data_IF_328095771901
#
_entry.id   IF_328095771901
#
_cell.length_a   1.000
_cell.length_b   1.000
_cell.length_c   1.000
_cell.angle_alpha   90.00
_cell.angle_beta   90.00
_cell.angle_gamma   90.00
#
_symmetry.space_group_name_H-M   'P 1'
#
loop_
_entity.id
_entity.type
_entity.pdbx_description
1 polymer ?
#
# COMPACT_ATOMS: atom_id res chain seq x y z
N UNK A 1 47.39 24.63 -28.79
CA UNK A 1 46.78 23.15 -29.28
C UNK A 1 45.33 23.67 -29.23
N UNK A 2 44.72 23.42 -30.47
CA UNK A 2 43.07 23.54 -30.93
C UNK A 2 42.97 22.33 -31.26
N UNK A 3 42.07 21.73 -30.02
CA UNK A 3 41.43 20.19 -30.24
C UNK A 3 40.33 20.70 -30.58
N UNK A 4 40.28 20.44 -32.39
CA UNK A 4 39.25 20.16 -33.31
C UNK A 4 37.95 19.77 -32.65
N UNK A 5 36.85 20.79 -32.29
CA UNK A 5 35.48 20.22 -31.71
C UNK A 5 35.15 18.90 -32.58
N UNK A 6 35.63 18.39 -33.77
CA UNK A 6 35.32 17.19 -34.56
C UNK A 6 35.77 15.90 -33.74
N UNK A 7 36.85 16.14 -32.73
CA UNK A 7 37.87 14.80 -32.43
C UNK A 7 37.04 14.62 -30.76
N UNK A 8 36.35 15.54 -30.53
CA UNK A 8 35.33 15.50 -29.05
C UNK A 8 34.11 14.68 -29.87
N UNK A 9 33.40 14.91 -30.74
CA UNK A 9 31.94 14.83 -31.65
C UNK A 9 32.67 13.08 -31.74
N UNK A 10 33.55 12.69 -32.15
CA UNK A 10 34.11 11.44 -32.90
C UNK A 10 34.13 10.25 -31.57
N UNK A 11 34.68 10.92 -30.41
CA UNK A 11 34.28 9.73 -29.62
C UNK A 11 33.14 9.01 -28.81
N UNK A 12 32.90 8.26 -29.33
CA UNK A 12 31.39 7.56 -28.93
C UNK A 12 31.28 7.44 -27.40
N UNK A 13 31.97 7.17 -26.71
CA UNK A 13 31.97 7.01 -25.14
C UNK A 13 31.44 8.56 -24.92
N UNK A 14 32.06 9.48 -25.47
CA UNK A 14 32.17 10.86 -24.72
C UNK A 14 30.86 11.41 -25.26
N UNK A 15 30.53 11.07 -26.65
CA UNK A 15 29.36 11.07 -26.95
C UNK A 15 27.77 11.00 -26.49
N UNK A 16 28.15 9.19 -25.95
CA UNK A 16 27.33 9.11 -25.33
C UNK A 16 27.11 9.15 -23.93
N UNK A 17 28.08 9.62 -23.14
CA UNK A 17 27.66 10.51 -22.01
C UNK A 17 26.92 11.79 -22.05
N UNK A 18 27.73 12.75 -23.32
CA UNK A 18 26.75 13.46 -23.31
C UNK A 18 25.41 13.49 -23.63
N UNK A 19 25.29 12.57 -24.48
CA UNK A 19 23.71 12.37 -24.76
C UNK A 19 23.30 11.65 -23.66
N UNK A 20 23.49 11.04 -22.57
CA UNK A 20 22.75 10.69 -21.56
C UNK A 20 22.84 11.57 -20.43
N UNK A 21 23.15 12.55 -20.86
CA UNK A 21 23.32 14.12 -19.82
C UNK A 21 22.37 15.42 -20.41
N UNK A 22 21.26 15.07 -20.90
CA UNK A 22 20.68 16.21 -21.53
C UNK A 22 19.91 17.01 -20.26
N UNK A 23 20.03 18.52 -20.26
CA UNK A 23 19.98 19.67 -19.84
C UNK A 23 20.90 19.36 -18.38
N UNK A 24 22.19 18.70 -18.18
CA UNK A 24 22.36 18.45 -16.85
C UNK A 24 21.62 17.18 -16.29
N UNK A 25 20.93 16.93 -16.98
CA UNK A 25 20.54 15.07 -16.22
C UNK A 25 20.52 14.37 -16.71
N UNK A 26 20.73 13.24 -15.86
CA UNK A 26 20.96 11.92 -16.41
C UNK A 26 19.68 11.43 -17.03
N UNK A 27 19.89 10.37 -18.31
CA UNK A 27 18.78 10.04 -18.95
C UNK A 27 17.86 8.91 -17.60
N UNK A 28 18.50 8.05 -16.20
CA UNK A 28 17.71 7.76 -15.69
C UNK A 28 17.00 8.20 -14.97
N UNK A 29 17.58 9.35 -14.53
CA UNK A 29 16.43 10.33 -13.74
C UNK A 29 14.84 10.57 -14.65
N UNK A 30 15.27 11.06 -15.64
CA UNK A 30 14.43 11.59 -17.10
C UNK A 30 13.47 10.80 -16.82
N UNK A 31 13.75 8.65 -17.12
CA UNK A 31 13.30 8.02 -17.30
C UNK A 31 12.07 7.56 -15.68
N UNK A 32 12.71 8.08 -14.54
CA UNK A 32 12.25 7.81 -13.10
C UNK A 32 10.77 8.91 -13.74
N UNK A 33 11.35 10.20 -13.96
CA UNK A 33 10.55 11.41 -14.12
C UNK A 33 9.50 11.02 -14.86
N UNK A 34 9.78 10.04 -15.64
CA UNK A 34 8.47 9.92 -16.55
C UNK A 34 7.51 8.75 -16.50
N UNK A 35 7.53 8.17 -15.29
CA UNK A 35 6.84 6.96 -14.87
C UNK A 35 5.76 7.37 -13.80
N UNK A 36 4.54 7.15 -14.24
CA UNK A 36 3.18 7.24 -14.01
C UNK A 36 2.83 7.00 -12.85
N UNK A 37 2.36 8.10 -11.57
CA UNK A 37 1.91 7.49 -10.69
C UNK A 37 0.77 6.56 -10.40
N UNK A 38 0.30 5.47 -9.33
CA UNK A 38 -0.38 4.57 -9.11
C UNK A 38 -1.61 5.31 -8.56
N UNK A 39 -2.57 5.73 -9.40
CA UNK A 39 -4.29 6.27 -9.11
C UNK A 39 -5.10 5.26 -8.55
N UNK A 40 -4.96 4.03 -8.98
CA UNK A 40 -6.19 3.36 -8.79
C UNK A 40 -5.53 1.59 -8.28
N UNK A 41 -6.08 0.82 -7.68
CA UNK A 41 -5.66 -0.76 -7.75
C UNK A 41 -7.08 -0.87 -8.11
N UNK A 42 -6.93 -2.47 -8.59
CA UNK A 42 -8.46 -3.19 -8.86
C UNK A 42 -8.04 -4.53 -9.29
N UNK A 43 -8.93 -5.31 -8.77
CA UNK A 43 -8.63 -7.04 -9.16
C UNK A 43 -10.30 -7.56 -9.34
N UNK A 44 -10.16 -8.65 -9.06
CA UNK A 44 -11.10 -9.92 -9.10
C UNK A 44 -12.73 -9.30 -8.35
N UNK A 45 -12.51 -8.47 -7.31
CA UNK A 45 -13.63 -7.74 -6.32
C UNK A 45 -14.37 -6.57 -7.40
N UNK A 46 -13.74 -5.98 -8.42
CA UNK A 46 -14.60 -5.44 -9.18
C UNK A 46 -14.82 -5.90 -10.67
N UNK A 47 -16.11 -6.12 -10.75
CA UNK A 47 -16.37 -6.61 -12.06
C UNK A 47 -16.87 -5.26 -12.72
N UNK A 48 -16.70 -5.24 -13.98
CA UNK A 48 -16.65 -3.69 -14.89
C UNK A 48 -16.94 -4.49 -16.62
N UNK A 49 -17.91 -3.84 -16.78
CA UNK A 49 -17.91 -4.03 -18.52
C UNK A 49 -16.91 -3.51 -19.22
N UNK A 50 -16.01 -4.45 -20.18
CA UNK A 50 -15.06 -4.19 -20.77
C UNK A 50 -14.89 -2.92 -21.31
N UNK A 51 -16.66 -2.17 -21.86
CA UNK A 51 -16.91 -1.14 -22.71
C UNK A 51 -17.18 0.16 -21.85
N UNK A 52 -17.74 0.12 -20.34
CA UNK A 52 -18.09 0.94 -19.69
C UNK A 52 -16.84 2.28 -18.95
N UNK A 53 -15.96 2.58 -20.19
CA UNK A 53 -14.59 3.58 -19.51
C UNK A 53 -15.72 4.67 -19.55
N UNK A 54 -16.31 5.49 -17.77
CA UNK A 54 -16.87 6.38 -17.85
C UNK A 54 -16.17 7.89 -18.13
N UNK A 55 -16.94 8.72 -19.42
CA UNK A 55 -16.50 9.54 -19.58
C UNK A 55 -15.82 10.42 -18.94
N UNK A 56 -16.16 10.56 -17.63
CA UNK A 56 -15.86 11.90 -16.54
C UNK A 56 -14.64 11.13 -16.12
N UNK A 57 -13.78 10.41 -16.15
CA UNK A 57 -12.94 9.79 -15.26
C UNK A 57 -11.74 10.60 -16.24
N UNK A 58 -12.07 11.52 -16.86
CA UNK A 58 -10.78 11.75 -18.56
C UNK A 58 -9.97 12.54 -17.58
N UNK A 59 -9.96 13.37 -15.80
CA UNK A 59 -9.16 14.03 -15.54
C UNK A 59 -8.19 13.53 -14.62
N UNK A 60 -8.00 11.98 -13.89
CA UNK A 60 -7.09 11.44 -13.31
C UNK A 60 -5.90 11.10 -14.23
N UNK A 61 -4.84 11.82 -14.25
CA UNK A 61 -3.58 11.66 -14.74
C UNK A 61 -2.97 10.76 -14.72
N UNK A 62 -3.55 9.34 -13.27
CA UNK A 62 -2.70 8.40 -12.56
C UNK A 62 -2.92 7.21 -13.63
N UNK A 63 -2.14 6.33 -13.18
CA UNK A 63 -2.22 4.90 -13.53
C UNK A 63 -3.02 3.66 -12.79
N UNK A 64 -4.03 3.05 -13.94
CA UNK A 64 -5.14 2.39 -12.64
C UNK A 64 -4.96 1.33 -13.24
N UNK A 65 -4.38 0.55 -12.25
CA UNK A 65 -3.72 -0.87 -12.36
C UNK A 65 -4.52 -2.16 -11.64
N UNK A 66 -4.67 -3.11 -12.81
CA UNK A 66 -5.42 -4.41 -12.37
C UNK A 66 -4.52 -5.35 -11.31
N UNK A 67 -4.40 -5.75 -10.24
CA UNK A 67 -3.63 -6.36 -9.03
C UNK A 67 -2.63 -7.38 -9.14
N UNK A 68 -2.79 -7.71 -10.61
CA UNK A 68 -2.15 -8.66 -11.14
C UNK A 68 -1.41 -8.30 -12.11
N UNK A 69 -1.27 -7.53 -12.48
CA UNK A 69 -0.05 -6.18 -13.25
C UNK A 69 0.89 -5.78 -12.41
N UNK A 70 0.68 -5.70 -11.28
CA UNK A 70 1.14 -4.60 -10.56
C UNK A 70 2.83 -5.21 -10.21
N UNK A 71 3.14 -6.76 -9.98
CA UNK A 71 4.33 -7.03 -9.79
C UNK A 71 5.39 -6.29 -11.26
N UNK A 72 4.67 -6.84 -12.29
CA UNK A 72 5.42 -6.49 -13.83
C UNK A 72 5.49 -4.58 -13.68
N UNK A 73 4.47 -3.95 -13.66
CA UNK A 73 4.60 -2.44 -13.60
C UNK A 73 5.92 -1.90 -12.70
N UNK A 74 5.55 -3.15 -11.48
CA UNK A 74 6.94 -2.24 -9.91
C UNK A 74 8.11 -3.15 -10.22
N UNK A 75 8.22 -3.84 -11.01
CA UNK A 75 9.78 -4.40 -11.29
C UNK A 75 10.50 -3.66 -12.59
N UNK A 76 9.45 -2.92 -13.59
CA UNK A 76 10.31 -1.69 -14.50
C UNK A 76 10.20 -0.88 -13.70
N UNK A 77 9.83 -0.38 -12.66
CA UNK A 77 9.98 1.03 -11.90
C UNK A 77 11.52 0.52 -10.96
N UNK A 78 11.56 -0.54 -10.70
CA UNK A 78 12.39 -1.14 -9.85
C UNK A 78 14.06 -0.75 -10.71
N UNK A 79 13.60 -1.75 -11.72
CA UNK A 79 14.88 -1.71 -12.19
C UNK A 79 15.32 -0.10 -12.81
N UNK A 80 14.45 1.05 -12.68
CA UNK A 80 14.73 2.29 -13.11
C UNK A 80 15.29 3.25 -12.26
N UNK A 81 14.96 2.80 -11.05
CA UNK A 81 15.09 3.48 -9.89
C UNK A 81 16.55 3.04 -8.87
N UNK A 82 16.75 1.75 -8.66
CA UNK A 82 17.92 1.16 -8.65
C UNK A 82 19.22 1.46 -9.38
N UNK A 83 18.77 1.77 -10.95
CA UNK A 83 20.06 2.00 -11.44
C UNK A 83 20.38 3.36 -11.57
N UNK A 84 19.63 4.58 -10.89
CA UNK A 84 19.92 5.70 -10.66
C UNK A 84 20.54 5.84 -8.93
N UNK A 85 19.95 4.69 -8.05
CA UNK A 85 20.60 4.58 -6.95
C UNK A 85 21.78 4.32 -6.42
N UNK A 86 22.21 2.97 -7.15
CA UNK A 86 23.71 2.38 -7.70
C UNK A 86 24.51 3.58 -8.34
N UNK A 87 24.17 4.42 -8.40
CA UNK A 87 25.42 5.57 -9.06
C UNK A 87 25.22 6.66 -8.11
N UNK A 88 26.43 7.22 -7.74
CA UNK A 88 26.82 7.61 -6.55
C UNK A 88 26.11 9.08 -6.85
N UNK A 89 26.80 9.84 -8.33
CA UNK A 89 26.52 11.18 -8.22
C UNK A 89 24.78 11.54 -8.67
N UNK A 90 24.17 10.15 -10.01
CA UNK A 90 22.76 9.96 -9.96
C UNK A 90 21.91 10.29 -8.60
N UNK A 91 22.37 9.11 -7.61
CA UNK A 91 22.04 9.11 -6.21
C UNK A 91 21.67 10.87 -5.33
N UNK A 92 22.70 11.33 -5.45
CA UNK A 92 22.78 12.71 -4.82
C UNK A 92 21.75 13.58 -5.77
N UNK A 93 21.92 13.54 -6.78
CA UNK A 93 20.72 14.68 -7.77
C UNK A 93 19.37 13.93 -7.88
N UNK A 94 18.89 12.83 -7.40
CA UNK A 94 18.02 12.11 -7.34
C UNK A 94 17.32 12.65 -5.95
N UNK A 95 18.20 12.60 -5.13
CA UNK A 95 17.46 13.19 -3.56
C UNK A 95 16.98 14.35 -3.74
N UNK A 96 18.20 15.14 -4.49
CA UNK A 96 18.00 17.13 -4.50
C UNK A 96 16.84 17.25 -5.15
N UNK A 97 16.45 16.43 -6.27
CA UNK A 97 15.21 16.25 -7.06
C UNK A 97 14.52 16.32 -6.03
N UNK A 98 14.12 14.79 -5.15
CA UNK A 98 12.92 14.92 -4.58
C UNK A 98 12.45 15.67 -3.19
N UNK A 99 13.09 16.41 -3.10
CA UNK A 99 13.26 18.37 -2.18
C UNK A 99 12.35 18.88 -3.19
N UNK A 100 12.19 18.89 -4.48
CA UNK A 100 11.41 20.04 -5.22
C UNK A 100 10.67 19.37 -6.03
N UNK A 101 10.77 18.28 -6.36
CA UNK A 101 9.74 17.96 -7.32
C UNK A 101 8.79 16.23 -6.51
N UNK A 102 7.75 16.98 -6.48
CA UNK A 102 6.50 15.79 -5.72
C UNK A 102 6.90 14.70 -6.39
N UNK A 103 6.50 14.85 -8.03
CA UNK A 103 6.22 13.88 -8.72
C UNK A 103 7.34 12.57 -8.55
N UNK A 104 8.87 13.16 -8.64
CA UNK A 104 9.86 12.01 -8.93
C UNK A 104 9.72 11.66 -7.75
N UNK A 105 9.53 12.69 -6.58
CA UNK A 105 9.38 12.14 -4.42
C UNK A 105 8.48 10.60 -4.46
N UNK A 106 7.38 10.95 -4.84
CA UNK A 106 6.05 10.26 -5.33
C UNK A 106 6.08 9.07 -5.80
N UNK A 107 6.95 8.65 -7.27
CA UNK A 107 7.20 7.60 -7.44
C UNK A 107 8.41 6.56 -6.86
N UNK A 108 9.18 7.33 -6.36
CA UNK A 108 10.71 6.53 -5.71
C UNK A 108 9.92 5.99 -4.00
N UNK A 109 8.97 6.89 -3.82
CA UNK A 109 8.07 6.16 -2.38
C UNK A 109 7.14 5.10 -2.92
N UNK A 110 6.21 5.10 -3.66
CA UNK A 110 5.79 3.96 -4.42
C UNK A 110 6.70 3.04 -4.47
N UNK A 111 7.89 2.93 -4.98
CA UNK A 111 9.25 1.92 -5.38
C UNK A 111 9.36 1.72 -3.61
N UNK A 112 10.14 2.31 -2.87
CA UNK A 112 10.16 2.33 -1.23
C UNK A 112 9.74 1.46 -0.69
N UNK A 113 8.17 1.72 -0.90
CA UNK A 113 6.66 1.19 0.45
C UNK A 113 6.89 -0.15 -0.44
N UNK A 114 6.21 -0.28 -1.92
CA UNK A 114 6.59 -1.80 -2.60
C UNK A 114 7.44 -2.66 -1.99
N UNK A 115 8.58 -2.43 -2.41
CA UNK A 115 10.08 -3.28 -2.11
C UNK A 115 10.10 -3.43 -0.74
N UNK A 116 9.74 -2.54 0.58
CA UNK A 116 9.95 -2.52 1.73
C UNK A 116 11.53 -2.01 2.21
N UNK A 117 11.64 -1.03 1.08
CA UNK A 117 13.36 -0.13 1.76
C UNK A 117 12.70 1.05 2.47
N UNK A 118 12.92 0.67 3.42
CA UNK A 118 12.60 1.46 4.49
C UNK A 118 14.03 2.70 4.87
N UNK A 119 15.01 1.96 4.58
CA UNK A 119 16.52 2.28 4.50
C UNK A 119 16.33 3.79 3.54
N UNK A 120 15.56 3.68 2.28
CA UNK A 120 15.01 4.67 1.05
C UNK A 120 14.00 5.86 1.59
N UNK A 121 13.07 5.09 2.42
CA UNK A 121 12.07 5.53 2.65
C UNK A 121 11.88 6.94 3.74
N UNK A 122 12.62 6.36 4.63
CA UNK A 122 12.60 7.26 5.95
C UNK A 122 13.59 8.21 6.16
N UNK A 123 14.46 8.29 4.71
CA UNK A 123 15.09 10.34 4.59
C UNK A 123 14.39 10.66 3.81
N UNK A 124 13.87 10.11 2.18
CA UNK A 124 12.80 10.86 2.07
C UNK A 124 11.95 11.83 3.32
N UNK A 125 10.96 10.86 3.71
CA UNK A 125 10.31 11.73 5.13
C UNK A 125 10.72 12.36 5.78
N UNK A 126 12.05 12.46 6.40
CA UNK A 126 12.42 13.26 6.91
C UNK A 126 12.83 14.45 6.43
N UNK A 127 13.69 14.27 4.81
CA UNK A 127 13.55 15.38 4.35
C UNK A 127 13.06 16.63 3.95
N UNK A 128 11.50 15.40 3.63
CA UNK A 128 10.13 16.59 3.02
C UNK A 128 9.41 17.51 4.12
N UNK A 129 9.72 16.66 5.52
CA UNK A 129 9.01 17.69 6.70
C UNK A 129 10.00 18.42 7.24
N UNK A 130 11.62 18.05 7.06
CA UNK A 130 12.37 19.54 7.11
C UNK A 130 12.02 20.35 5.90
N UNK A 131 11.80 20.14 4.64
CA UNK A 131 11.84 21.13 3.70
C UNK A 131 10.14 22.01 4.33
N UNK A 132 9.15 20.75 4.36
CA UNK A 132 7.72 21.55 5.05
C UNK A 132 8.16 22.90 6.13
N UNK A 133 9.08 22.38 7.51
CA UNK A 133 9.05 23.54 8.39
C UNK A 133 9.81 24.77 8.05
N UNK A 134 10.52 24.22 7.19
CA UNK A 134 11.36 25.44 6.48
C UNK A 134 11.07 26.58 5.39
N UNK A 135 9.98 25.76 5.06
CA UNK A 135 9.39 26.99 3.49
C UNK A 135 8.16 28.45 4.78
N UNK A 136 8.80 29.18 5.09
CA UNK A 136 7.88 30.12 5.12
C UNK A 136 6.39 30.39 4.74
N UNK A 137 6.41 30.16 2.89
CA UNK A 137 5.99 30.67 2.58
C UNK A 137 4.32 29.74 2.83
N UNK A 138 4.52 28.22 3.23
CA UNK A 138 3.58 27.34 3.53
C UNK A 138 3.02 26.93 5.19
N UNK A 139 1.98 27.47 5.52
CA UNK A 139 1.32 26.53 6.42
C UNK A 139 1.56 25.43 6.71
N UNK A 140 2.10 25.02 7.99
CA UNK A 140 2.17 23.43 7.92
C UNK A 140 0.71 23.20 8.07
N UNK A 141 -0.06 21.78 7.18
CA UNK A 141 -1.04 21.10 7.48
C UNK A 141 -0.95 19.84 8.73
N UNK A 142 -1.33 19.22 9.22
CA UNK A 142 -2.21 18.11 10.35
C UNK A 142 -2.90 17.52 9.96
N UNK A 143 -3.07 16.16 9.68
CA UNK A 143 -4.04 15.22 9.73
C UNK A 143 -4.93 15.25 11.46
N UNK A 144 -5.87 14.39 11.18
CA UNK A 144 -6.69 13.35 12.02
C UNK A 144 -6.06 13.17 13.26
N UNK A 145 -4.68 13.08 13.48
CA UNK A 145 -3.49 12.66 14.19
C UNK A 145 -2.81 13.48 14.53
N UNK A 146 -3.11 14.80 13.90
CA UNK A 146 -1.85 15.65 14.77
C UNK A 146 -0.44 15.51 14.12
N UNK A 147 -0.38 14.89 12.69
CA UNK A 147 0.69 14.54 12.27
C UNK A 147 1.05 15.57 11.06
N UNK A 148 1.78 16.35 11.19
CA UNK A 148 2.76 16.95 9.94
C UNK A 148 2.55 17.00 8.58
N UNK A 149 1.34 16.55 7.30
CA UNK A 149 1.08 16.25 6.12
C UNK A 149 2.15 16.40 5.42
N UNK A 150 2.88 15.33 4.86
CA UNK A 150 3.71 15.71 3.20
C UNK A 150 2.66 15.58 2.10
N UNK A 151 2.57 16.62 0.82
CA UNK A 151 2.34 16.98 0.46
C UNK A 151 2.57 15.76 -0.95
N UNK A 152 1.64 15.12 -1.24
CA UNK A 152 1.74 13.40 -2.26
C UNK A 152 0.76 13.55 -2.89
N UNK A 153 0.85 12.81 -4.50
CA UNK A 153 -0.09 12.39 -5.36
C UNK A 153 0.12 10.83 -5.25
N UNK A 154 1.25 10.23 -4.55
CA UNK A 154 1.05 8.50 -3.85
C UNK A 154 0.05 8.01 -2.93
N UNK A 155 -1.19 8.58 -3.27
CA UNK A 155 -1.96 7.90 -2.39
C UNK A 155 -2.41 6.56 -2.02
N UNK A 156 -1.57 5.76 -2.70
CA UNK A 156 -2.00 3.82 -2.61
C UNK A 156 -1.06 3.52 -1.55
N UNK A 157 0.29 4.19 -1.20
CA UNK A 157 1.18 3.11 -0.27
C UNK A 157 1.03 2.69 0.56
N UNK A 158 -0.28 2.72 1.42
CA UNK A 158 -0.79 1.22 2.15
C UNK A 158 -1.08 0.15 1.39
N UNK A 159 -2.01 0.33 0.63
CA UNK A 159 -2.29 -0.86 -0.51
C UNK A 159 -1.29 -1.42 -1.44
N UNK A 160 -0.03 -0.68 -1.36
CA UNK A 160 1.28 -1.12 -2.07
C UNK A 160 1.99 -2.52 -1.01
N UNK A 161 2.36 -1.56 0.24
CA UNK A 161 2.67 -2.14 1.46
C UNK A 161 1.93 -3.58 1.72
N UNK A 162 0.43 -3.67 1.64
CA UNK A 162 -0.82 -4.30 2.31
C UNK A 162 0.04 -5.42 0.78
N UNK A 163 -0.12 -5.23 -0.94
CA UNK A 163 0.10 -6.01 -1.68
C UNK A 163 1.76 -7.30 -1.50
N UNK A 164 2.26 -6.56 -0.94
CA UNK A 164 3.77 -7.53 -0.70
C UNK A 164 4.30 -7.82 0.81
N UNK A 165 2.54 -8.17 1.42
CA UNK A 165 3.03 -8.02 2.97
C UNK A 165 3.69 -7.54 4.13
N UNK A 166 4.23 -6.42 3.54
CA UNK A 166 5.10 -5.57 4.32
C UNK A 166 4.61 -4.92 5.83
N UNK A 167 4.17 -5.71 6.61
CA UNK A 167 3.71 -5.15 7.94
C UNK A 167 4.68 -3.97 8.35
N UNK A 168 5.87 -4.10 8.17
CA UNK A 168 6.98 -3.15 8.91
C UNK A 168 6.61 -1.29 8.38
N UNK A 169 6.50 -1.67 6.70
CA UNK A 169 6.22 -0.74 5.95
C UNK A 169 5.02 0.31 6.49
N UNK A 170 3.65 -0.51 6.51
CA UNK A 170 2.24 -0.50 7.23
C UNK A 170 2.71 0.21 8.44
N UNK A 171 3.36 0.15 9.45
CA UNK A 171 3.55 0.45 10.85
C UNK A 171 4.21 1.91 10.50
N UNK A 172 5.20 1.86 9.85
CA UNK A 172 5.52 3.15 9.69
C UNK A 172 5.03 4.24 8.94
N UNK A 173 3.97 3.78 7.82
CA UNK A 173 3.23 4.28 7.12
C UNK A 173 1.92 5.26 8.47
N UNK A 174 1.93 4.10 8.92
CA UNK A 174 1.10 4.93 10.46
C UNK A 174 1.28 5.64 11.30
N UNK A 175 2.59 5.46 11.55
CA UNK A 175 3.68 6.73 12.66
C UNK A 175 4.13 8.18 11.94
N UNK A 176 3.86 7.98 10.82
CA UNK A 176 4.17 8.87 9.70
C UNK A 176 2.92 9.87 9.24
N UNK A 177 3.12 10.96 8.46
CA UNK A 177 2.18 11.61 7.60
C UNK A 177 2.22 11.72 6.07
N UNK A 178 2.91 10.76 5.63
CA UNK A 178 3.38 10.96 4.45
C UNK A 178 2.54 9.73 3.22
N UNK A 179 1.58 8.76 3.98
CA UNK A 179 0.30 8.42 3.65
C UNK A 179 -0.82 8.62 4.02
N UNK A 180 -1.81 9.99 3.35
CA UNK A 180 -3.01 10.24 3.39
C UNK A 180 -3.82 9.49 3.89
N UNK A 181 -4.51 9.39 4.74
CA UNK A 181 -5.93 8.40 5.42
C UNK A 181 -6.88 8.55 4.23
N UNK A 182 -6.87 9.99 3.50
CA UNK A 182 -8.29 9.69 2.41
C UNK A 182 -8.53 8.39 1.58
N UNK A 183 -6.85 7.74 1.08
CA UNK A 183 -6.86 6.56 0.25
C UNK A 183 -7.31 5.13 0.71
N UNK A 184 -7.21 5.43 1.97
CA UNK A 184 -7.16 3.89 2.30
C UNK A 184 -8.58 3.18 2.69
N UNK A 185 -9.81 4.06 2.44
CA UNK A 185 -11.03 2.93 2.33
C UNK A 185 -11.58 2.38 1.02
N UNK A 186 -10.50 2.63 -0.24
CA UNK A 186 -10.80 2.24 -1.87
C UNK A 186 -11.91 3.25 -2.27
N UNK A 187 -12.34 3.19 -3.38
CA UNK A 187 -13.66 3.68 -3.63
C UNK A 187 -14.18 2.44 -4.41
N UNK A 188 -15.65 2.89 -5.50
CA UNK A 188 -16.32 2.02 -6.53
C UNK A 188 -15.39 1.32 -7.31
N UNK A 189 -14.30 2.14 -7.96
CA UNK A 189 -13.73 1.51 -8.79
C UNK A 189 -11.99 0.98 -8.84
N UNK A 190 -11.82 1.20 -6.84
CA UNK A 190 -10.57 0.99 -6.29
C UNK A 190 -10.55 0.07 -5.11
N UNK A 191 -9.63 -0.88 -5.03
CA UNK A 191 -9.33 -1.49 -3.97
C UNK A 191 -8.84 -0.15 -2.86
N UNK A 192 -9.68 -0.97 -1.58
CA UNK A 192 -9.03 -0.42 0.15
C UNK A 192 -7.69 -1.46 0.15
N UNK A 193 -7.03 -0.75 1.27
CA UNK A 193 -5.80 -1.19 1.78
C UNK A 193 -5.80 -2.44 2.46
N UNK A 194 -7.40 -3.12 2.75
CA UNK A 194 -8.00 -3.86 3.63
C UNK A 194 -7.87 -5.32 2.36
N UNK A 195 -9.23 -4.47 1.25
CA UNK A 195 -9.48 -5.94 -0.33
C UNK A 195 -8.09 -5.71 -0.46
N UNK A 196 -6.85 -5.11 -0.68
CA UNK A 196 -5.81 -5.40 -1.42
C UNK A 196 -5.16 -6.63 -0.18
N UNK A 197 -4.84 -6.51 1.12
CA UNK A 197 -4.36 -7.45 2.00
C UNK A 197 -5.29 -8.81 1.96
N UNK A 198 -6.33 -8.46 2.04
CA UNK A 198 -7.12 -10.08 1.85
C UNK A 198 -7.01 -10.79 0.50
N UNK A 199 -6.85 -10.17 -0.73
CA UNK A 199 -7.00 -10.73 -2.26
C UNK A 199 -5.17 -11.37 -1.89
N UNK A 200 -4.66 -10.88 -1.67
CA UNK A 200 -3.11 -11.41 -1.41
C UNK A 200 -2.21 -12.11 -0.24
N UNK A 201 -3.79 -12.75 0.46
CA UNK A 201 -4.03 -13.60 1.19
C UNK A 201 -2.61 -13.35 2.81
N UNK A 202 -2.60 -11.78 2.62
CA UNK A 202 -1.58 -11.43 4.11
C UNK A 202 -2.04 -11.16 5.33
N UNK A 203 -2.60 -12.30 5.72
CA UNK A 203 -3.21 -12.24 7.25
C UNK A 203 -2.93 -11.30 8.58
N UNK A 204 -1.44 -11.14 8.34
CA UNK A 204 -1.15 -10.31 9.83
C UNK A 204 -0.82 -8.81 9.56
N UNK A 205 -1.05 -8.56 7.72
CA UNK A 205 -1.53 -6.95 7.67
C UNK A 205 -2.67 -7.00 7.53
N UNK A 206 -3.59 -7.68 7.05
CA UNK A 206 -5.25 -7.80 7.34
C UNK A 206 -5.47 -7.51 8.47
N UNK A 207 -5.10 -8.21 10.05
CA UNK A 207 -5.11 -8.06 11.16
C UNK A 207 -4.77 -7.20 11.69
N UNK A 208 -3.41 -6.40 11.56
CA UNK A 208 -3.24 -5.14 11.62
C UNK A 208 -4.35 -4.01 10.98
N UNK A 209 -4.48 -4.26 9.60
CA UNK A 209 -5.49 -2.76 8.89
C UNK A 209 -6.40 -2.95 9.73
N UNK A 210 -7.32 -4.26 9.69
CA UNK A 210 -8.66 -4.07 10.28
C UNK A 210 -9.02 -3.25 11.68
N UNK A 211 -7.89 -3.78 12.68
CA UNK A 211 -7.45 -3.24 13.90
C UNK A 211 -7.23 -1.51 14.20
N UNK A 212 -6.42 -1.27 13.26
CA UNK A 212 -6.31 -0.12 13.19
C UNK A 212 -7.32 0.73 12.18
N UNK A 213 -8.10 0.27 11.82
CA UNK A 213 -9.79 0.90 11.14
C UNK A 213 -10.92 1.19 12.44
N UNK A 214 -10.77 -0.01 12.63
CA UNK A 214 -11.44 0.18 14.34
C UNK A 214 -11.03 1.46 15.59
N UNK A 215 -9.98 1.32 15.59
CA UNK A 215 -9.28 2.71 16.34
C UNK A 215 -9.59 4.05 15.71
N UNK A 216 -9.43 3.91 14.52
CA UNK A 216 -9.42 5.12 13.84
C UNK A 216 -11.23 5.57 14.04
N UNK A 217 -12.01 4.48 14.05
CA UNK A 217 -13.26 4.75 13.58
C UNK A 217 -13.69 5.16 14.92
N UNK A 218 -13.61 4.83 16.06
CA UNK A 218 -14.01 5.25 17.73
C UNK A 218 -13.29 6.42 17.77
N UNK A 219 -11.77 6.83 17.54
CA UNK A 219 -11.38 8.37 17.84
C UNK A 219 -12.50 9.26 16.80
N UNK A 220 -13.60 9.85 18.05
CA UNK A 220 -14.15 11.33 18.30
C UNK A 220 -12.59 12.06 17.61
N UNK A 221 -13.43 13.43 16.76
CA UNK A 221 -11.97 13.91 15.96
C UNK A 221 -11.87 15.04 16.85
N UNK A 222 -10.42 15.57 17.53
CA UNK A 222 -10.40 16.87 18.53
C UNK A 222 -10.95 18.63 18.11
N UNK A 223 -11.16 17.93 16.58
CA UNK A 223 -12.00 19.18 16.10
C UNK A 223 -13.45 18.69 15.74
N UNK A 224 -14.48 19.37 16.11
CA UNK A 224 -15.41 19.12 15.46
C UNK A 224 -15.38 18.88 13.50
N UNK A 225 -15.49 17.71 13.37
CA UNK A 225 -14.96 17.78 11.67
C UNK A 225 -15.87 15.98 10.77
N UNK A 226 -15.30 16.28 10.05
CA UNK A 226 -15.96 14.81 9.11
C UNK A 226 -15.40 13.54 10.01
N UNK A 227 -15.93 12.73 10.35
CA UNK A 227 -14.90 11.07 10.70
C UNK A 227 -14.13 10.94 9.53
N UNK A 228 -12.83 10.41 11.03
CA UNK A 228 -11.55 10.31 10.04
C UNK A 228 -11.52 9.18 8.87
N UNK A 229 -12.72 7.89 9.56
CA UNK A 229 -12.67 7.16 8.55
C UNK A 229 -14.22 7.18 7.56
N UNK A 230 -14.21 7.16 6.32
CA UNK A 230 -15.12 7.48 5.27
C UNK A 230 -16.50 6.27 5.93
N UNK A 231 -17.72 6.64 5.87
CA UNK A 231 -18.51 5.92 6.26
C UNK A 231 -18.51 4.76 5.23
N UNK A 232 -17.94 4.43 4.11
CA UNK A 232 -17.57 3.54 2.88
C UNK A 232 -16.46 3.38 2.68
N UNK A 233 -15.73 2.50 4.07
CA UNK A 233 -14.62 1.49 4.32
C UNK A 233 -14.73 0.46 3.31
N UNK A 234 -14.11 0.59 2.08
CA UNK A 234 -14.55 -0.84 1.16
C UNK A 234 -13.78 -2.30 1.47
N UNK A 235 -14.82 -3.59 2.08
CA UNK A 235 -14.06 -4.57 2.57
C UNK A 235 -14.37 -4.46 4.13
N UNK A 236 -14.78 -3.53 4.60
CA UNK A 236 -15.14 -3.59 6.63
C UNK A 236 -16.57 -2.86 6.50
N UNK A 237 -16.93 -2.05 5.83
CA UNK A 237 -18.50 -1.49 5.68
C UNK A 237 -19.52 -1.38 4.93
N UNK A 238 -20.80 -2.12 5.21
CA UNK A 238 -22.06 -1.85 3.90
C UNK A 238 -22.02 -0.06 3.22
N UNK A 239 -21.74 -0.91 2.17
CA UNK A 239 -21.62 0.44 0.85
C UNK A 239 -23.31 1.33 1.37
N UNK A 240 -22.56 2.81 1.39
CA UNK A 240 -23.71 3.90 1.23
C UNK A 240 -24.08 3.38 0.22
N UNK A 241 -25.93 4.33 -0.04
CA UNK A 241 -26.64 4.25 -0.80
C UNK A 241 -26.18 4.97 -1.85
N UNK A 242 -25.70 6.10 -2.17
CA UNK A 242 -25.09 6.97 -2.82
C UNK A 242 -23.84 5.35 -3.72
N UNK A 243 -22.79 5.17 -3.21
CA UNK A 243 -21.95 4.20 -3.73
C UNK A 243 -23.20 3.14 -4.46
N UNK A 244 -23.95 2.64 -3.80
CA UNK A 244 -24.57 1.75 -4.67
C UNK A 244 -25.36 2.42 -5.83
N UNK A 245 -26.19 3.19 -5.24
CA UNK A 245 -27.00 3.97 -6.56
C UNK A 245 -25.65 4.53 -7.98
N UNK A 246 -24.33 4.32 -7.63
CA UNK A 246 -23.16 4.83 -8.91
C UNK A 246 -22.97 4.07 -9.08
N UNK A 247 -22.63 2.13 -8.53
CA UNK A 247 -22.11 1.17 -9.08
C UNK A 247 -23.13 0.79 -9.65
N UNK A 248 -24.50 0.76 -9.72
CA UNK A 248 -25.47 0.41 -10.04
C UNK A 248 -25.95 1.16 -11.91
N UNK A 249 -25.85 2.46 -11.78
CA UNK A 249 -25.95 3.03 -12.73
C UNK A 249 -24.81 3.15 -13.85
N UNK A 250 -23.75 2.46 -13.67
CA UNK A 250 -22.24 2.49 -14.35
C UNK A 250 -22.19 1.15 -14.44
N UNK A 251 -23.21 0.23 -13.79
CA UNK A 251 -22.92 -1.45 -14.43
C UNK A 251 -21.76 -2.26 -13.66
N UNK A 252 -21.21 -1.32 -12.16
CA UNK A 252 -20.11 -2.18 -11.97
C UNK A 252 -20.49 -3.29 -10.52
N UNK A 253 -20.36 -4.17 -10.91
CA UNK A 253 -20.65 -5.47 -9.39
C UNK A 253 -19.22 -5.23 -8.61
N UNK A 254 -19.33 -5.77 -7.43
CA UNK A 254 -18.55 -5.44 -6.51
C UNK A 254 -19.01 -6.73 -5.74
N UNK A 255 -17.77 -7.62 -5.34
CA UNK A 255 -18.39 -8.84 -4.40
C UNK A 255 -17.26 -8.15 -2.60
N UNK A 256 -17.91 -8.64 -1.90
CA UNK A 256 -17.63 -8.56 -0.37
C UNK A 256 -16.71 -9.12 -0.58
N UNK A 257 -15.77 -8.76 0.35
CA UNK A 257 -14.05 -8.76 0.71
C UNK A 257 -14.00 -10.79 1.41
N UNK A 258 -14.91 -10.71 2.28
CA UNK A 258 -14.99 -12.12 2.90
C UNK A 258 -15.59 -12.91 2.33
N UNK A 259 -16.77 -12.69 1.59
CA UNK A 259 -17.50 -13.62 0.32
C UNK A 259 -16.15 -14.21 -0.34
N UNK A 260 -15.77 -13.49 -1.06
CA UNK A 260 -14.53 -13.82 -2.09
C UNK A 260 -13.47 -14.46 -1.57
N UNK A 261 -12.99 -14.53 -0.49
CA UNK A 261 -11.67 -14.82 0.41
C UNK A 261 -12.46 -16.40 0.93
N UNK A 262 -13.51 -16.77 1.12
CA UNK A 262 -14.35 -17.76 1.75
C UNK A 262 -14.22 -18.37 0.23
N UNK A 263 -15.08 -18.37 -0.26
CA UNK A 263 -15.29 -18.72 -1.85
C UNK A 263 -13.66 -19.69 -2.77
N UNK A 264 -12.69 -18.77 -2.31
CA UNK A 264 -11.22 -19.66 -2.58
C UNK A 264 -10.78 -19.92 -1.71
N UNK A 265 -11.43 -20.53 -0.46
CA UNK A 265 -10.77 -21.36 0.38
C UNK A 265 -9.74 -20.53 1.25
N UNK A 266 -9.91 -19.25 1.47
CA UNK A 266 -8.82 -18.51 2.19
C UNK A 266 -9.66 -18.74 3.73
N UNK A 267 -9.81 -19.50 4.12
CA UNK A 267 -11.33 -19.91 5.50
C UNK A 267 -10.58 -18.32 6.63
N UNK A 268 -9.10 -18.30 6.80
CA UNK A 268 -8.42 -17.38 7.83
C UNK A 268 -9.14 -16.13 7.45
N UNK A 269 -8.76 -15.58 6.40
CA UNK A 269 -8.85 -13.93 5.72
C UNK A 269 -10.30 -13.76 5.99
N UNK A 270 -11.15 -14.78 5.43
CA UNK A 270 -12.62 -14.78 5.62
C UNK A 270 -13.04 -14.52 7.24
N UNK A 271 -12.95 -15.59 8.03
CA UNK A 271 -12.72 -15.39 9.33
C UNK A 271 -12.16 -14.08 9.77
N UNK A 272 -11.39 -13.60 9.88
CA UNK A 272 -10.69 -12.04 10.41
C UNK A 272 -11.92 -11.04 9.77
N UNK A 273 -12.14 -10.85 8.68
CA UNK A 273 -13.24 -9.37 8.21
C UNK A 273 -14.49 -9.87 8.48
N UNK A 274 -14.57 -11.13 8.83
CA UNK A 274 -16.01 -11.30 9.48
C UNK A 274 -16.04 -10.89 10.90
N UNK A 275 -14.91 -11.35 11.88
CA UNK A 275 -15.18 -10.67 13.21
C UNK A 275 -14.78 -9.53 13.22
N UNK A 276 -14.38 -8.42 12.15
CA UNK A 276 -14.56 -7.27 12.16
C UNK A 276 -15.42 -6.59 11.80
N UNK A 277 -16.40 -7.44 11.39
CA UNK A 277 -17.59 -6.22 10.76
C UNK A 277 -17.85 -6.52 9.39
N UNK A 278 -17.14 -7.26 8.42
CA UNK A 278 -17.23 -7.27 7.22
C UNK A 278 -18.50 -8.00 6.92
N UNK A 279 -19.05 -7.05 5.86
CA UNK A 279 -20.40 -7.66 5.10
C UNK A 279 -20.10 -9.31 4.52
N UNK A 280 -21.29 -9.92 4.76
CA UNK A 280 -20.94 -11.45 4.19
C UNK A 280 -22.62 -12.10 3.52
N UNK A 281 -22.54 -12.69 2.90
CA UNK A 281 -23.80 -13.23 2.60
C UNK A 281 -23.88 -14.44 4.02
N UNK A 282 -24.96 -14.36 5.01
CA UNK A 282 -25.12 -15.17 6.06
C UNK A 282 -25.84 -16.40 5.36
N UNK A 283 -25.70 -17.28 5.16
CA UNK A 283 -26.59 -18.31 4.57
C UNK A 283 -28.56 -18.28 5.08
N UNK A 284 -29.07 -17.89 4.36
CA UNK A 284 -30.22 -16.74 4.97
C UNK A 284 -31.24 -16.72 3.51
N UNK A 285 -31.13 -16.50 2.57
CA UNK A 285 -31.82 -16.75 1.41
C UNK A 285 -32.55 -18.13 1.03
N UNK A 286 -32.35 -18.91 2.24
CA UNK A 286 -33.07 -20.17 2.34
C UNK A 286 -34.40 -20.25 3.24
N UNK A 287 -34.67 -18.85 3.97
CA UNK A 287 -35.86 -19.00 4.78
C UNK A 287 -36.89 -18.20 4.36
N UNK A 288 -38.08 -18.47 3.15
CA UNK A 288 -39.30 -18.18 3.26
C UNK A 288 -39.46 -18.38 1.82
N UNK A 289 -39.84 -19.94 2.05
CA UNK A 289 -41.16 -20.70 1.13
C UNK A 289 -41.38 -22.30 1.53
N UNK A 290 -42.17 -22.18 3.01
CA UNK A 290 -42.68 -23.60 2.85
C UNK A 290 -42.40 -24.35 2.05
N UNK A 291 -42.10 -26.00 3.47
CA UNK A 291 -42.11 -27.54 2.66
C UNK A 291 -42.23 -27.96 4.20
N UNK A 292 -43.54 -28.46 4.61
CA UNK A 292 -43.89 -29.70 5.14
C UNK A 292 -42.84 -30.38 5.92
N UNK A 293 -43.24 -29.98 7.21
CA UNK A 293 -43.32 -31.85 8.40
C UNK A 293 -43.56 -32.93 7.84
N UNK A 294 -42.51 -33.84 7.49
CA UNK A 294 -42.19 -35.08 8.01
C UNK A 294 -40.82 -35.51 8.06
N UNK A 295 -40.23 -36.06 9.12
CA UNK A 295 -40.71 -36.73 9.76
C UNK A 295 -40.22 -38.10 9.52
N UNK A 296 -39.00 -38.45 9.74
CA UNK A 296 -38.40 -40.11 9.80
C UNK A 296 -36.86 -39.55 10.09
N UNK A 297 -37.06 -40.89 11.16
CA UNK A 297 -35.50 -40.67 12.22
C UNK A 297 -34.98 -42.65 11.07
N UNK A 298 -33.77 -42.43 11.24
CA UNK A 298 -33.19 -43.70 11.05
C UNK A 298 -31.64 -43.75 11.44
N UNK A 299 -31.36 -44.18 12.20
CA UNK A 299 -30.16 -44.89 13.07
C UNK A 299 -29.31 -45.81 12.11
N UNK A 300 -28.11 -45.38 11.52
CA UNK A 300 -27.18 -47.08 11.48
C UNK A 300 -26.19 -46.05 11.64
N UNK A 301 -24.81 -46.79 12.62
CA UNK A 301 -24.45 -47.50 13.16
C UNK A 301 -23.11 -48.40 12.08
N UNK A 302 -21.95 -48.27 12.71
CA UNK A 302 -20.74 -49.32 12.75
C UNK A 302 -19.98 -48.80 11.09
N UNK A 303 -18.77 -48.41 11.51
CA UNK A 303 -17.55 -49.24 11.71
C UNK A 303 -16.68 -49.55 10.26
N UNK A 304 -15.31 -49.18 10.02
CA UNK A 304 -14.63 -49.46 9.86
C UNK A 304 -13.26 -48.82 9.33
N UNK A 305 -11.51 -48.69 10.53
CA UNK A 305 -10.72 -48.52 9.95
C UNK A 305 -10.63 -49.95 9.54
N UNK A 306 -8.99 -49.72 8.23
CA UNK A 306 -7.86 -50.11 9.00
C UNK A 306 -6.60 -49.78 8.52
N UNK A 307 -5.06 -49.75 9.13
CA UNK A 307 -4.28 -49.89 8.74
C UNK A 307 -2.86 -48.73 7.79
N UNK A 308 -2.22 -48.49 8.08
CA UNK A 308 -0.70 -48.36 8.25
C UNK A 308 -0.11 -49.34 7.45
N UNK A 309 1.28 -49.23 7.03
CA UNK A 309 3.05 -49.18 7.85
C UNK A 309 3.49 -47.86 6.82
N UNK A 310 4.52 -47.47 7.82
CA UNK A 310 6.29 -47.49 7.84
C UNK A 310 6.44 -47.29 6.81
N UNK A 311 7.51 -46.43 6.83
CA UNK A 311 9.18 -46.32 6.91
C UNK A 311 9.71 -45.15 5.80
N UNK A 312 10.48 -44.44 6.51
CA UNK A 312 12.09 -44.42 6.79
C UNK A 312 12.39 -43.03 7.20
N UNK A 313 13.64 -43.09 8.63
CA UNK A 313 14.51 -42.26 9.04
C UNK A 313 15.21 -41.52 7.62
N UNK A 314 15.95 -40.79 7.67
CA UNK A 314 17.26 -40.15 8.39
C UNK A 314 17.41 -39.01 8.43
N UNK A 315 18.10 -38.53 9.88
CA UNK A 315 19.30 -37.50 9.41
C UNK A 315 19.67 -35.96 9.36
N UNK A 316 19.29 -35.22 10.43
CA UNK A 316 20.77 -34.82 11.59
C UNK A 316 21.61 -34.37 10.65
N UNK A 317 21.62 -33.16 11.04
CA UNK A 317 22.83 -32.19 10.90
C UNK A 317 22.43 -30.55 11.80
N UNK A 318 23.03 -30.58 12.85
CA UNK A 318 22.93 -29.46 13.85
C UNK A 318 24.57 -28.74 12.77
N UNK A 319 23.86 -27.13 13.22
CA UNK A 319 25.21 -26.36 13.39
C UNK A 319 24.15 -25.06 14.41
N UNK A 320 25.04 -25.04 15.67
CA UNK A 320 24.75 -24.10 16.45
C UNK A 320 25.60 -22.84 16.12
N UNK A 321 24.92 -21.65 16.00
CA UNK A 321 25.83 -20.80 16.16
C UNK A 321 25.48 -19.85 17.10
N UNK A 322 26.49 -19.56 18.02
CA UNK A 322 26.62 -18.38 19.31
C UNK A 322 25.85 -17.16 19.02
N UNK A 323 25.38 -16.36 20.27
CA UNK A 323 25.11 -15.00 20.14
C UNK A 323 25.91 -14.26 20.47
N UNK A 324 26.49 -13.14 19.62
CA UNK A 324 27.37 -12.23 19.79
C UNK A 324 26.96 -11.42 20.74
N UNK A 325 27.46 -10.92 22.10
CA UNK A 325 26.84 -10.07 22.85
C UNK A 325 27.42 -8.61 22.02
N UNK A 326 26.15 -7.89 22.50
CA UNK A 326 26.66 -6.39 22.43
C UNK A 326 26.34 -5.54 23.55
N UNK A 327 27.36 -4.80 23.79
CA UNK A 327 27.37 -3.53 24.91
C UNK A 327 26.24 -2.93 25.22
N UNK A 328 26.14 -2.40 26.56
CA UNK A 328 24.86 -1.24 26.77
C UNK A 328 24.88 -0.12 26.12
N UNK A 329 24.47 0.48 25.22
CA UNK A 329 23.90 1.97 24.46
C UNK A 329 23.88 2.68 26.00
N UNK A 330 24.59 3.80 26.90
CA UNK A 330 23.94 4.64 27.39
C UNK A 330 23.02 5.78 26.88
N UNK A 331 21.95 5.96 27.47
CA UNK A 331 20.77 6.89 27.52
C UNK A 331 20.65 7.86 28.18
N UNK A 332 21.62 8.96 27.24
CA UNK A 332 21.77 10.49 27.43
C UNK A 332 20.11 11.07 27.65
N UNK A 333 19.68 11.27 28.62
CA UNK A 333 18.70 11.82 29.26
C UNK A 333 18.62 13.14 29.11
N UNK A 334 18.72 13.87 27.81
CA UNK A 334 18.01 15.11 27.67
C UNK A 334 16.77 15.68 28.11
N UNK A 335 17.16 16.53 29.43
CA UNK A 335 16.13 17.18 30.07
C UNK A 335 15.42 18.18 29.27
N UNK A 336 14.83 18.79 28.96
CA UNK A 336 13.41 19.68 28.13
C UNK A 336 13.44 20.80 29.49
N UNK A 337 13.55 21.79 29.92
CA UNK A 337 13.32 22.91 30.33
C UNK A 337 12.28 23.70 29.70
N UNK A 338 10.79 23.09 30.44
CA UNK A 338 9.58 24.72 29.73
C UNK A 338 10.07 25.62 30.52
N UNK A 339 10.49 26.90 29.60
CA UNK A 339 10.34 27.68 30.27
C UNK A 339 8.96 28.74 29.67
N UNK A 340 8.13 29.12 30.83
CA UNK A 340 6.94 29.31 30.89
C UNK A 340 7.26 31.01 30.84
N UNK A 341 6.89 31.44 29.84
CA UNK A 341 7.00 33.29 29.75
C UNK A 341 5.60 33.61 29.58
N UNK A 342 4.94 34.16 30.60
CA UNK A 342 3.19 35.18 30.82
C UNK A 342 3.69 36.47 29.92
N UNK A 343 2.65 36.68 29.33
CA UNK A 343 2.32 37.98 28.21
C UNK A 343 0.68 37.43 27.97
#
# INVERSE_FOLDING_TARGET
>A
MTMTASAVLSCTPLLSCICAYQHGTSSAIVAVQRCLIISSIHGQLIRQPKQARPASLAHDEGLRVHIDDLPDLMHTRQSLVEAVLNHQDNSVELFKRMASHTHIRDVVVEYAVYYGRLDVLKPICVAAKRALCSDASRKPQFDVLDRLVIPTRAHLLRQLAAFQGRLDVLVFLNTTSYSSLAGRGGSELSYSDIEVAAERCHLRCLEYLVDGAAQLGDRRPAIPGPKVLPDNYFGLCQWSRDSMEYMTKHGIDRLNAADAAANEGHIKIAACLIRHGAPHVVDGAAESTTLVQTGEVETIDDGAEPTTPLAAKTSSHALATRPTQQPPVMATRLRRKRGREDY
#
